data_IF_191209343633
#
_entry.id   IF_191209343633
#
_cell.length_a   1.000
_cell.length_b   1.000
_cell.length_c   1.000
_cell.angle_alpha   90.00
_cell.angle_beta   90.00
_cell.angle_gamma   90.00
#
_symmetry.space_group_name_H-M   'P 1'
#
loop_
_entity.id
_entity.type
_entity.pdbx_description
1 polymer ?
#
# COMPACT_ATOMS: atom_id res chain seq x y z
N UNK A 1 -13.17 -27.55 -7.21
CA UNK A 1 -11.79 -27.39 -6.46
C UNK A 1 -11.55 -26.69 -5.08
N UNK A 2 -10.99 -27.85 -4.12
CA UNK A 2 -11.11 -27.52 -2.77
C UNK A 2 -10.36 -25.75 -3.11
N UNK A 3 -11.21 -25.38 -1.69
CA UNK A 3 -11.10 -24.15 -1.47
C UNK A 3 -10.68 -23.58 0.33
N UNK A 4 -9.29 -22.71 0.16
CA UNK A 4 -9.17 -22.62 1.97
C UNK A 4 -10.14 -20.89 1.75
N UNK A 5 -10.75 -21.77 3.18
CA UNK A 5 -11.01 -19.64 3.93
C UNK A 5 -9.69 -19.49 4.75
N UNK A 6 -9.35 -17.88 4.29
CA UNK A 6 -8.37 -17.57 4.86
C UNK A 6 -9.02 -16.45 5.76
N UNK A 7 -8.56 -16.27 7.33
CA UNK A 7 -9.23 -15.01 8.06
C UNK A 7 -7.71 -14.53 8.58
N UNK A 8 -7.79 -13.10 7.73
CA UNK A 8 -6.68 -11.71 7.96
C UNK A 8 -6.83 -11.17 9.34
N UNK A 9 -6.40 -11.35 10.11
CA UNK A 9 -6.68 -10.89 11.79
C UNK A 9 -5.80 -9.71 11.60
N UNK A 10 -6.02 -8.64 11.83
CA UNK A 10 -5.51 -7.32 11.91
C UNK A 10 -5.54 -6.44 13.11
N UNK A 11 -4.80 -5.49 13.77
CA UNK A 11 -5.37 -4.62 15.33
C UNK A 11 -5.76 -3.24 14.51
N UNK A 12 -7.21 -3.05 14.66
CA UNK A 12 -7.46 -1.41 14.24
C UNK A 12 -7.04 -1.01 15.50
N UNK A 13 -8.16 0.29 15.64
CA UNK A 13 -7.85 0.86 16.24
C UNK A 13 -9.26 0.97 17.36
N UNK A 14 -10.38 0.24 16.45
CA UNK A 14 -11.70 -0.53 17.44
C UNK A 14 -10.95 -1.53 17.78
N UNK A 15 -9.94 -2.56 18.00
CA UNK A 15 -9.62 -3.81 17.93
C UNK A 15 -9.72 -4.70 16.99
N UNK A 16 -9.60 -5.79 17.14
CA UNK A 16 -9.04 -7.08 16.07
C UNK A 16 -10.45 -6.95 15.13
N UNK A 17 -9.74 -7.03 13.88
CA UNK A 17 -10.37 -7.04 12.48
C UNK A 17 -10.37 -8.26 11.92
N UNK A 18 -11.17 -9.03 11.16
CA UNK A 18 -11.14 -10.07 10.38
C UNK A 18 -11.36 -9.71 8.73
N UNK A 19 -10.57 -9.77 8.14
CA UNK A 19 -10.60 -10.00 6.56
C UNK A 19 -11.32 -11.26 5.79
N UNK A 20 -11.86 -11.87 6.02
CA UNK A 20 -12.57 -13.35 5.03
C UNK A 20 -12.22 -13.09 3.44
N UNK A 21 -11.27 -13.97 3.20
CA UNK A 21 -11.09 -14.29 1.98
C UNK A 21 -10.68 -15.58 1.30
N UNK A 22 -11.22 -16.25 -0.02
CA UNK A 22 -11.20 -17.60 -0.37
C UNK A 22 -10.33 -17.67 -1.80
N UNK A 23 -9.57 -18.96 -1.24
CA UNK A 23 -8.08 -19.21 -2.31
C UNK A 23 -8.31 -20.53 -2.38
N UNK A 24 -7.97 -20.49 -3.85
CA UNK A 24 -7.04 -22.48 -3.69
C UNK A 24 -5.90 -22.29 -2.78
N UNK A 25 -5.65 -23.46 -2.44
CA UNK A 25 -4.71 -24.20 -1.59
C UNK A 25 -3.25 -23.93 -2.21
N UNK A 26 -3.15 -23.91 -3.80
CA UNK A 26 -1.92 -23.48 -4.50
C UNK A 26 -1.35 -21.96 -4.66
N UNK A 27 -2.20 -21.09 -3.98
CA UNK A 27 -2.36 -19.91 -4.47
C UNK A 27 -1.35 -19.33 -3.18
N UNK A 28 0.29 -18.59 -4.28
CA UNK A 28 0.73 -17.68 -3.37
C UNK A 28 0.22 -16.93 -2.47
N UNK A 29 0.67 -16.77 -1.46
CA UNK A 29 0.74 -16.03 -0.18
C UNK A 29 0.80 -14.22 -0.88
N UNK A 30 1.95 -14.28 -1.55
CA UNK A 30 2.20 -12.92 -2.20
C UNK A 30 1.06 -12.42 -2.83
N UNK A 31 -0.21 -12.76 -3.38
CA UNK A 31 -1.31 -12.28 -4.03
C UNK A 31 -2.71 -12.13 -2.88
N UNK A 32 -2.07 -12.60 -1.25
CA UNK A 32 -3.37 -12.65 -0.15
C UNK A 32 -2.80 -11.43 0.22
N UNK A 33 -1.34 -11.50 0.32
CA UNK A 33 -0.47 -10.42 0.87
C UNK A 33 -0.83 -9.06 0.14
N UNK A 34 -0.69 -9.30 -1.28
CA UNK A 34 -1.26 -7.88 -2.15
C UNK A 34 -2.39 -7.44 -2.08
N UNK A 35 -3.21 -8.02 -1.94
CA UNK A 35 -4.90 -7.59 -2.07
C UNK A 35 -4.99 -7.73 -0.76
N UNK A 36 -4.71 -8.10 0.47
CA UNK A 36 -4.95 -7.47 1.95
C UNK A 36 -4.62 -6.16 2.21
N UNK A 37 -3.36 -5.46 1.67
CA UNK A 37 -2.18 -4.20 1.77
C UNK A 37 -3.33 -3.56 0.49
N UNK A 38 -3.62 -3.68 -0.24
CA UNK A 38 -4.29 -3.38 -1.42
C UNK A 38 -5.72 -2.68 -0.69
N UNK A 39 -6.80 -3.51 0.20
CA UNK A 39 -7.87 -3.66 0.61
C UNK A 39 -7.64 -2.57 1.77
N UNK A 40 -6.87 -2.68 2.38
CA UNK A 40 -6.19 -1.74 3.76
C UNK A 40 -5.67 -0.56 3.48
N UNK A 41 -5.23 -0.51 2.21
CA UNK A 41 -4.09 0.63 1.91
C UNK A 41 -3.04 0.82 2.74
N UNK A 42 -2.62 -0.34 3.36
CA UNK A 42 -1.19 -0.25 4.13
C UNK A 42 0.00 -0.86 3.39
N UNK A 43 1.05 -0.39 3.59
CA UNK A 43 2.13 -0.58 3.25
C UNK A 43 2.64 -2.31 3.85
N UNK A 44 3.39 -2.90 2.00
CA UNK A 44 3.49 -4.81 3.39
C UNK A 44 4.66 -3.82 3.82
N UNK A 45 5.87 -3.03 3.74
CA UNK A 45 6.93 -2.90 4.11
C UNK A 45 6.76 -2.39 5.52
N UNK A 46 5.42 -2.39 6.02
CA UNK A 46 5.16 -1.64 7.22
C UNK A 46 4.25 -2.92 7.98
N UNK A 47 4.30 -4.18 7.40
CA UNK A 47 3.95 -5.43 8.17
C UNK A 47 4.28 -6.49 8.16
N UNK A 48 3.97 -7.40 8.85
CA UNK A 48 4.36 -8.71 8.30
C UNK A 48 3.10 -9.60 8.48
N UNK A 49 3.12 -10.98 8.38
CA UNK A 49 2.02 -12.12 8.20
C UNK A 49 2.51 -13.48 8.89
N UNK A 50 1.87 -13.74 10.18
CA UNK A 50 2.35 -14.49 10.39
C UNK A 50 0.95 -16.04 10.67
N UNK A 51 1.76 -16.97 10.44
CA UNK A 51 0.15 -18.12 10.49
C UNK A 51 1.04 -19.59 11.70
N UNK A 52 0.16 -19.35 12.86
CA UNK A 52 0.54 -19.86 13.76
C UNK A 52 1.92 -19.49 14.34
N UNK A 53 2.08 -18.41 14.66
CA UNK A 53 3.34 -18.12 15.27
C UNK A 53 4.76 -17.61 14.18
N UNK A 54 4.36 -18.57 13.07
CA UNK A 54 5.30 -18.72 12.25
C UNK A 54 5.37 -17.18 10.92
N UNK A 55 6.06 -16.47 10.79
CA UNK A 55 6.52 -15.65 9.54
C UNK A 55 6.13 -16.25 8.64
N UNK A 56 5.28 -16.19 7.40
CA UNK A 56 5.21 -16.85 6.12
C UNK A 56 5.58 -15.32 5.30
N UNK A 57 6.22 -16.14 4.17
CA UNK A 57 7.27 -15.25 3.05
C UNK A 57 5.65 -15.56 2.05
N UNK A 58 6.36 -14.79 0.81
CA UNK A 58 5.59 -14.67 -0.72
C UNK A 58 5.24 -15.63 -1.08
N UNK A 59 6.09 -16.39 -1.13
CA UNK A 59 6.29 -17.40 -2.02
C UNK A 59 5.78 -18.76 -1.24
N UNK A 60 5.33 -18.86 0.06
CA UNK A 60 4.49 -19.55 0.06
C UNK A 60 2.87 -19.80 0.02
N UNK A 61 2.83 -20.93 0.63
CA UNK A 61 1.25 -21.50 0.19
C UNK A 61 0.29 -21.98 1.30
N UNK A 62 -0.92 -21.98 1.27
CA UNK A 62 -1.69 -22.70 2.28
C UNK A 62 -1.28 -24.45 2.50
N UNK A 63 -0.87 -24.94 1.07
CA UNK A 63 -0.57 -26.18 1.25
C UNK A 63 1.01 -26.54 1.60
N UNK A 64 2.00 -25.40 0.86
CA UNK A 64 2.83 -25.77 1.84
C UNK A 64 3.18 -25.12 3.30
N UNK A 65 2.19 -24.82 3.65
CA UNK A 65 1.94 -24.31 5.18
C UNK A 65 1.07 -25.67 5.93
N UNK A 66 1.15 -26.76 5.41
CA UNK A 66 0.31 -28.20 6.17
C UNK A 66 -1.18 -27.81 6.33
N UNK A 67 -1.92 -26.74 5.62
CA UNK A 67 -3.04 -26.91 5.75
C UNK A 67 -3.63 -27.81 4.77
N UNK A 68 -4.68 -28.44 5.90
CA UNK A 68 -5.96 -28.88 4.84
C UNK A 68 -7.24 -28.90 5.41
N UNK A 69 -8.00 -29.65 4.32
CA UNK A 69 -9.37 -29.15 4.79
C UNK A 69 -10.11 -29.40 6.16
N UNK A 70 -9.29 -30.62 7.01
CA UNK A 70 -9.73 -30.93 7.95
C UNK A 70 -9.82 -29.63 9.17
N UNK A 71 -8.59 -29.12 8.89
CA UNK A 71 -7.91 -27.57 9.79
C UNK A 71 -8.99 -26.34 10.34
N UNK A 72 -9.82 -26.61 8.80
CA UNK A 72 -10.89 -25.22 8.81
C UNK A 72 -10.16 -24.49 8.25
N UNK A 73 -10.99 -22.89 8.76
CA UNK A 73 -9.96 -21.69 7.97
C UNK A 73 -8.87 -21.62 8.28
N UNK A 74 -7.82 -20.76 7.76
CA UNK A 74 -6.50 -20.79 8.10
C UNK A 74 -6.30 -19.30 8.88
N UNK A 75 -6.25 -19.02 9.84
CA UNK A 75 -5.99 -18.08 10.35
C UNK A 75 -4.36 -17.26 10.24
N UNK A 76 -4.69 -15.71 9.95
CA UNK A 76 -2.98 -15.24 9.37
C UNK A 76 -3.33 -13.67 9.95
N UNK A 77 -2.20 -13.87 11.12
CA UNK A 77 -2.11 -12.95 11.75
C UNK A 77 -1.44 -11.83 11.49
N UNK A 78 -1.61 -10.53 10.97
CA UNK A 78 -0.90 -9.16 10.47
C UNK A 78 -0.50 -8.27 11.62
N UNK A 79 1.00 -8.54 11.68
CA UNK A 79 1.64 -7.60 13.16
C UNK A 79 2.22 -6.28 12.55
N UNK A 80 2.33 -4.83 12.82
CA UNK A 80 3.05 -4.05 12.22
C UNK A 80 4.45 -4.10 12.28
N UNK A 81 5.29 -4.01 11.39
CA UNK A 81 6.72 -4.34 11.37
C UNK A 81 7.56 -2.85 12.21
N UNK A 82 7.75 -2.71 13.37
CA UNK A 82 8.40 -2.03 14.19
C UNK A 82 9.46 -1.33 13.35
N UNK A 83 8.69 -0.15 12.74
CA UNK A 83 10.29 1.30 12.18
C UNK A 83 11.65 0.84 13.20
N UNK A 84 12.76 0.83 12.67
CA UNK A 84 13.85 0.57 13.18
C UNK A 84 13.77 2.26 13.22
N UNK A 85 13.82 2.59 14.23
CA UNK A 85 13.43 4.76 14.32
C UNK A 85 13.99 4.12 15.86
N UNK A 86 14.99 5.47 16.83
CA UNK A 86 15.53 4.89 17.84
C UNK A 86 14.69 5.99 18.93
N UNK A 87 15.24 5.61 20.07
CA UNK A 87 14.27 5.79 21.46
C UNK A 87 13.15 5.87 21.94
N UNK A 88 12.83 4.80 23.06
CA UNK A 88 13.95 5.18 24.04
C UNK A 88 13.29 6.34 24.97
N UNK A 89 12.09 6.48 25.60
CA UNK A 89 11.63 7.30 26.38
C UNK A 89 10.44 7.26 27.19
N UNK A 90 10.31 6.18 27.74
CA UNK A 90 9.63 6.15 29.02
C UNK A 90 10.27 6.54 29.79
N UNK A 91 9.62 8.03 30.25
CA UNK A 91 10.29 8.83 31.80
C UNK A 91 8.95 9.35 32.30
N UNK A 92 8.55 8.49 33.06
CA UNK A 92 7.51 8.94 34.43
C UNK A 92 8.38 10.10 35.25
N UNK A 93 7.55 10.96 35.88
CA UNK A 93 7.60 12.13 36.47
C UNK A 93 8.31 11.58 37.53
N UNK A 94 9.81 12.92 37.67
CA UNK A 94 10.26 13.36 39.13
C UNK A 94 10.47 14.58 39.49
N UNK A 95 10.41 15.35 40.51
CA UNK A 95 10.73 16.62 40.95
C UNK A 95 11.84 17.37 41.25
N UNK A 96 12.06 18.55 40.87
CA UNK A 96 13.53 19.16 41.51
C UNK A 96 14.53 19.94 40.61
N UNK A 97 14.27 21.05 40.27
CA UNK A 97 14.83 22.37 40.42
C UNK A 97 16.15 22.75 40.24
N UNK A 98 17.32 23.64 39.73
CA UNK A 98 16.68 25.15 40.07
C UNK A 98 16.54 26.10 38.89
N UNK A 99 15.97 26.33 39.01
CA UNK A 99 16.14 28.40 38.47
C UNK A 99 17.46 29.04 38.44
N UNK A 100 17.58 29.33 36.76
CA UNK A 100 18.90 30.84 36.63
C UNK A 100 18.73 31.07 35.16
N UNK A 101 18.03 31.52 34.54
CA UNK A 101 18.49 33.02 33.87
C UNK A 101 16.89 33.37 32.44
N UNK A 102 16.68 34.68 33.23
CA UNK A 102 15.90 35.54 32.85
C UNK A 102 16.82 35.96 31.87
N UNK A 103 16.20 36.67 30.40
CA UNK A 103 16.07 38.25 29.96
C UNK A 103 15.78 37.54 28.30
N UNK A 104 14.79 37.72 28.23
CA UNK A 104 13.46 38.96 27.95
C UNK A 104 14.19 39.63 26.14
N UNK A 105 13.31 39.15 25.26
CA UNK A 105 12.50 40.45 24.70
C UNK A 105 11.45 40.35 23.60
N UNK A 106 10.53 41.01 24.07
CA UNK A 106 9.25 41.05 23.52
C UNK A 106 9.04 41.37 22.22
N UNK A 107 7.55 40.79 20.95
CA UNK A 107 7.39 42.28 20.02
C UNK A 107 6.04 41.52 19.84
N UNK A 108 4.85 41.99 19.84
CA UNK A 108 3.44 41.85 19.29
C UNK A 108 3.41 41.54 17.72
N UNK A 109 2.35 40.90 17.68
CA UNK A 109 0.94 41.03 17.35
C UNK A 109 0.77 41.50 15.99
N UNK A 110 -0.85 40.63 15.39
CA UNK A 110 -1.26 41.24 14.38
C UNK A 110 -2.31 40.17 13.87
N UNK A 111 -3.58 41.19 13.73
CA UNK A 111 -4.69 40.17 13.13
C UNK A 111 -5.02 39.59 12.36
N UNK A 112 -5.56 38.31 12.00
CA UNK A 112 -6.79 38.14 11.13
C UNK A 112 -6.77 37.82 9.80
N UNK A 113 -7.57 36.87 9.41
CA UNK A 113 -8.68 37.18 8.37
C UNK A 113 -9.45 36.13 8.07
N UNK A 114 -10.59 35.93 7.72
CA UNK A 114 -11.71 34.73 7.24
C UNK A 114 -11.48 34.99 5.91
N UNK A 115 -12.11 33.79 5.18
CA UNK A 115 -12.80 33.44 3.68
C UNK A 115 -12.42 32.26 3.69
N UNK A 116 -13.77 31.14 3.73
CA UNK A 116 -14.61 30.98 2.54
C UNK A 116 -14.14 30.83 0.99
N UNK A 117 -13.71 29.50 0.53
CA UNK A 117 -15.11 29.51 -0.01
C UNK A 117 -14.72 28.09 -0.70
N UNK A 118 -15.67 27.22 -1.12
CA UNK A 118 -16.31 26.23 -2.27
C UNK A 118 -15.12 25.36 -2.82
N UNK A 119 -16.03 23.87 -3.22
CA UNK A 119 -15.34 23.71 -4.42
C UNK A 119 -15.78 22.20 -4.06
N UNK A 120 -16.84 21.71 -3.69
CA UNK A 120 -17.19 20.19 -4.17
C UNK A 120 -17.50 20.29 -5.52
N UNK A 121 -16.35 19.26 -6.05
CA UNK A 121 -16.63 18.95 -7.52
C UNK A 121 -16.65 17.82 -7.48
N UNK A 122 -18.15 17.43 -7.02
CA UNK A 122 -18.51 15.93 -7.63
C UNK A 122 -18.13 15.19 -9.31
N UNK A 123 -16.66 14.54 -9.17
CA UNK A 123 -16.44 14.15 -10.27
C UNK A 123 -17.36 12.86 -10.67
N UNK A 124 -18.08 13.16 -12.01
CA UNK A 124 -18.94 12.30 -12.46
C UNK A 124 -18.57 10.84 -13.05
N UNK A 125 -18.93 9.82 -12.45
CA UNK A 125 -18.94 8.46 -13.00
C UNK A 125 -19.31 8.67 -14.42
N UNK A 126 -18.84 8.50 -15.65
CA UNK A 126 -19.24 8.14 -16.93
C UNK A 126 -18.43 6.94 -17.28
N UNK A 127 -18.69 5.70 -17.03
CA UNK A 127 -18.16 4.46 -18.11
C UNK A 127 -19.33 4.04 -19.51
N UNK A 128 -18.04 3.53 -20.75
CA UNK A 128 -18.78 3.03 -21.06
C UNK A 128 -18.82 4.16 -22.81
N UNK A 129 -19.38 3.93 -23.94
CA UNK A 129 -19.03 2.83 -24.22
C UNK A 129 -18.68 3.38 -25.97
N UNK A 130 -17.16 2.41 -26.65
CA UNK A 130 -16.76 2.08 -27.92
C UNK A 130 -16.12 0.95 -28.47
N UNK A 131 -17.02 -0.22 -28.58
CA UNK A 131 -16.35 -1.38 -29.50
C UNK A 131 -15.36 -1.06 -30.88
N UNK A 132 -14.26 -0.38 -30.12
CA UNK A 132 -13.32 -0.44 -31.47
C UNK A 132 -12.16 -1.54 -31.27
N UNK A 133 -11.91 -2.35 -32.08
CA UNK A 133 -10.78 -3.00 -32.71
C UNK A 133 -9.43 -2.23 -32.11
N UNK A 134 -9.41 -2.00 -30.77
CA UNK A 134 -8.18 -1.50 -29.91
C UNK A 134 -7.10 -2.35 -29.83
N UNK A 135 -6.05 -1.56 -30.68
CA UNK A 135 -5.01 -2.59 -31.33
C UNK A 135 -4.38 -2.35 -29.46
N UNK A 136 -4.37 -3.87 -28.71
CA UNK A 136 -3.04 -3.94 -27.67
C UNK A 136 -1.74 -3.77 -28.06
N UNK A 137 -1.42 -3.06 -27.28
CA UNK A 137 0.05 -3.36 -27.06
C UNK A 137 0.64 -3.58 -25.92
N UNK A 138 2.05 -4.16 -26.15
CA UNK A 138 2.84 -4.28 -24.75
C UNK A 138 3.43 -3.04 -24.28
N UNK A 139 3.69 -2.64 -23.03
CA UNK A 139 4.93 -1.57 -22.64
C UNK A 139 5.31 -2.69 -21.25
N UNK A 140 6.31 -2.44 -21.73
CA UNK A 140 7.89 -2.79 -20.84
C UNK A 140 8.06 -1.26 -19.80
N UNK A 141 7.72 -1.59 -18.49
CA UNK A 141 8.45 -0.81 -17.75
C UNK A 141 9.62 -1.25 -16.88
N UNK A 142 11.02 -0.76 -17.23
CA UNK A 142 12.06 -0.93 -16.84
C UNK A 142 12.28 0.07 -15.55
N UNK A 143 12.73 -0.46 -14.59
CA UNK A 143 12.77 0.56 -13.28
C UNK A 143 14.28 -0.05 -11.99
N UNK A 144 14.94 0.74 -12.03
CA UNK A 144 15.99 0.52 -10.91
C UNK A 144 15.91 1.15 -10.00
N UNK A 145 15.98 -0.06 -9.13
CA UNK A 145 16.04 -0.25 -8.04
C UNK A 145 17.48 0.01 -6.82
N UNK A 146 17.05 -0.59 -5.42
CA UNK A 146 18.69 -0.54 -4.82
C UNK A 146 19.10 -2.49 -5.11
N UNK A 147 18.31 -3.41 -5.45
CA UNK A 147 18.21 -4.30 -6.05
C UNK A 147 18.69 -4.88 -7.30
N UNK A 148 18.77 -3.41 -7.99
CA UNK A 148 19.07 -3.59 -9.46
C UNK A 148 17.90 -3.47 -10.46
N UNK A 149 18.10 -3.73 -11.76
CA UNK A 149 16.76 -3.49 -12.61
C UNK A 149 15.94 -4.57 -13.04
N UNK A 150 14.82 -4.19 -12.40
CA UNK A 150 13.91 -4.88 -12.96
C UNK A 150 12.82 -4.47 -13.85
N UNK A 151 12.26 -5.22 -14.97
CA UNK A 151 11.53 -5.36 -16.06
C UNK A 151 9.97 -5.93 -15.92
N UNK A 152 8.83 -5.43 -16.09
CA UNK A 152 7.79 -5.58 -16.18
C UNK A 152 7.00 -5.49 -17.41
N UNK A 153 6.25 -6.33 -17.47
CA UNK A 153 5.60 -6.24 -18.75
C UNK A 153 3.83 -6.44 -18.55
N UNK A 154 3.18 -5.18 -19.34
CA UNK A 154 2.13 -4.78 -19.10
C UNK A 154 0.92 -4.78 -20.30
N UNK A 155 0.23 -5.53 -20.42
CA UNK A 155 -0.48 -5.00 -22.04
C UNK A 155 -1.52 -3.94 -21.82
N UNK A 156 -1.85 -3.37 -22.87
CA UNK A 156 -3.25 -2.30 -22.65
C UNK A 156 -3.49 -1.78 -23.92
N UNK A 157 -4.49 -1.47 -24.44
CA UNK A 157 -5.22 -0.68 -25.24
C UNK A 157 -4.43 0.31 -26.01
N UNK A 158 -4.49 0.57 -27.32
CA UNK A 158 -3.39 1.90 -27.37
C UNK A 158 -3.92 3.37 -27.29
N UNK A 159 -5.50 3.10 -27.16
CA UNK A 159 -6.33 4.37 -27.38
C UNK A 159 -7.07 4.65 -25.60
N UNK A 160 -5.85 4.03 -24.85
CA UNK A 160 -5.96 3.95 -23.36
C UNK A 160 -4.70 4.91 -22.48
N UNK A 161 -5.12 5.21 -21.56
CA UNK A 161 -4.42 6.40 -21.11
C UNK A 161 -3.25 5.24 -20.15
N UNK A 162 -2.21 5.61 -19.88
CA UNK A 162 -1.33 4.69 -19.19
C UNK A 162 -1.65 5.25 -17.52
N UNK A 163 -2.77 5.13 -17.40
CA UNK A 163 -3.07 5.40 -15.56
C UNK A 163 -3.44 4.34 -15.17
N UNK A 164 -3.59 2.94 -16.19
CA UNK A 164 -3.94 1.74 -15.70
C UNK A 164 -3.01 0.72 -15.34
N UNK A 165 -1.98 1.21 -16.35
CA UNK A 165 -0.28 0.57 -16.34
C UNK A 165 0.88 1.21 -14.92
N UNK A 166 0.53 2.38 -14.83
CA UNK A 166 1.51 3.50 -13.91
C UNK A 166 0.81 3.14 -12.42
N UNK A 167 -1.11 2.68 -12.13
CA UNK A 167 -1.28 2.37 -11.47
C UNK A 167 -0.84 0.82 -10.61
N UNK A 168 -1.09 -0.05 -11.61
CA UNK A 168 -0.70 -1.73 -11.59
C UNK A 168 0.51 -1.72 -11.04
N UNK A 169 1.55 -0.84 -11.87
CA UNK A 169 3.27 -1.39 -11.33
C UNK A 169 3.29 -0.69 -9.55
N UNK A 170 2.73 0.62 -9.69
CA UNK A 170 2.80 0.81 -8.62
C UNK A 170 2.29 -0.06 -7.41
N UNK A 171 1.02 -0.45 -7.50
CA UNK A 171 0.75 -1.46 -6.72
C UNK A 171 1.60 -3.07 -6.43
N UNK A 172 2.16 -3.22 -7.87
CA UNK A 172 3.12 -4.65 -7.91
C UNK A 172 4.25 -4.16 -7.02
N UNK A 173 4.68 -2.88 -7.09
CA UNK A 173 6.22 -3.02 -6.60
C UNK A 173 6.07 -2.05 -4.84
N UNK A 174 4.57 -1.59 -4.04
CA UNK A 174 4.69 -1.28 -3.32
C UNK A 174 5.63 0.40 -3.35
N UNK A 175 5.01 1.05 -4.39
CA UNK A 175 5.45 2.34 -4.30
C UNK A 175 4.52 3.43 -4.42
N UNK A 176 4.34 4.46 -3.52
CA UNK A 176 3.27 5.43 -4.04
C UNK A 176 3.56 6.22 -4.72
N UNK A 177 2.43 6.46 -5.76
CA UNK A 177 2.73 7.34 -7.36
C UNK A 177 3.52 8.19 -7.08
N UNK A 178 3.69 9.13 -5.83
CA UNK A 178 4.36 10.21 -5.38
C UNK A 178 5.71 10.07 -5.82
N UNK A 179 5.80 9.16 -4.99
CA UNK A 179 7.60 8.96 -5.11
C UNK A 179 7.89 7.91 -6.26
N UNK A 180 7.41 7.82 -7.22
CA UNK A 180 8.64 7.73 -8.74
C UNK A 180 7.59 8.37 -9.73
N UNK A 181 8.70 8.51 -10.68
CA UNK A 181 9.20 9.14 -12.23
C UNK A 181 8.78 8.22 -12.90
N UNK A 182 7.47 8.17 -14.38
CA UNK A 182 7.95 7.52 -15.28
C UNK A 182 8.21 7.95 -16.46
N UNK A 183 9.10 7.53 -17.13
CA UNK A 183 9.98 8.36 -18.39
C UNK A 183 9.51 7.62 -19.47
N UNK A 184 9.18 7.84 -20.30
CA UNK A 184 9.28 7.86 -22.16
C UNK A 184 10.00 8.17 -23.13
N UNK A 185 11.41 7.99 -23.75
CA UNK A 185 11.68 8.84 -24.58
C UNK A 185 12.09 9.99 -23.81
N UNK A 186 12.88 10.13 -22.65
CA UNK A 186 13.64 11.05 -21.76
C UNK A 186 12.06 12.23 -21.59
N UNK A 187 10.51 12.25 -21.44
CA UNK A 187 10.19 12.83 -20.89
C UNK A 187 9.01 11.97 -19.95
N UNK A 188 8.78 12.78 -18.77
CA UNK A 188 7.80 12.26 -17.83
C UNK A 188 6.48 12.00 -18.46
N UNK A 189 6.18 10.74 -18.12
CA UNK A 189 4.86 10.43 -18.41
C UNK A 189 3.80 10.39 -17.67
N UNK A 190 2.77 11.26 -18.04
CA UNK A 190 1.76 11.66 -17.14
C UNK A 190 0.59 10.31 -17.20
N UNK A 191 -0.24 10.13 -16.54
CA UNK A 191 -1.16 9.10 -16.21
C UNK A 191 -1.95 9.49 -17.28
N UNK A 192 -2.30 10.89 -17.56
CA UNK A 192 -2.95 10.90 -18.83
C UNK A 192 -3.18 10.99 -20.05
N UNK A 193 -1.47 10.54 -20.46
CA UNK A 193 -0.91 10.64 -21.74
C UNK A 193 -1.50 9.00 -22.41
N UNK A 194 -1.52 8.96 -23.30
CA UNK A 194 -2.08 7.59 -23.91
C UNK A 194 -0.35 7.17 -24.75
N UNK A 195 -0.06 6.18 -25.35
CA UNK A 195 0.75 5.70 -26.13
C UNK A 195 1.19 6.43 -27.61
#
# INVERSE_FOLDING_TARGET
>A
SERVKLELVDTGPDGERVTNMTVLPQTPFQKIMAAWCQKRSVNPKAVHFTLNGRKVGPADTPRSCGWSLADGPLAIRILPRKASGAGGGARELDEDTPLGALLQCSSEGHKGARGRSSGSSKAHKTGASGTSLEAKIVVEVHALGKGGQTVQTFTMSAGSPFRKVISSWCGRNFIPPDRVRFTHDGRELRPKATP
#
